data_IF_801675094997
#
_entry.id   IF_801675094997
#
_cell.length_a   1.000
_cell.length_b   1.000
_cell.length_c   1.000
_cell.angle_alpha   90.00
_cell.angle_beta   90.00
_cell.angle_gamma   90.00
#
_symmetry.space_group_name_H-M   'P 1'
#
loop_
_entity.id
_entity.type
_entity.pdbx_description
1 polymer ?
#
# COMPACT_ATOMS: atom_id res chain seq x y z
N UNK A 1 -3.28 -12.85 7.17
CA UNK A 1 -3.02 -12.81 5.64
C UNK A 1 -3.69 -14.16 5.49
N UNK A 2 -4.78 -13.77 4.84
CA UNK A 2 -5.81 -14.18 3.90
C UNK A 2 -4.93 -15.19 2.94
N UNK A 3 -5.10 -16.39 2.33
CA UNK A 3 -5.17 -17.22 1.79
C UNK A 3 -5.77 -17.25 0.33
N UNK A 4 -6.03 -16.02 -0.29
CA UNK A 4 -6.88 -15.77 -1.36
C UNK A 4 -6.15 -17.19 -3.06
N UNK A 5 -6.91 -17.34 -3.14
CA UNK A 5 -6.75 -18.14 -5.06
C UNK A 5 -7.27 -17.00 -5.87
N UNK A 6 -6.79 -16.79 -7.36
CA UNK A 6 -7.22 -16.45 -8.19
C UNK A 6 -8.63 -15.86 -8.25
N UNK A 7 -9.42 -17.42 -8.49
CA UNK A 7 -10.58 -17.57 -8.52
C UNK A 7 -11.25 -16.51 -7.59
N UNK A 8 -10.58 -16.58 -6.08
CA UNK A 8 -11.21 -15.73 -4.81
C UNK A 8 -11.31 -14.02 -5.02
N UNK A 9 -10.30 -13.97 -5.74
CA UNK A 9 -9.77 -12.56 -6.06
C UNK A 9 -10.53 -12.11 -7.05
N UNK A 10 -11.34 -12.65 -8.04
CA UNK A 10 -11.99 -12.64 -9.75
C UNK A 10 -13.67 -12.54 -8.44
N UNK A 11 -14.09 -13.59 -8.18
CA UNK A 11 -15.35 -13.11 -6.96
C UNK A 11 -15.34 -11.84 -6.14
N UNK A 12 -14.34 -11.81 -5.55
CA UNK A 12 -14.47 -10.73 -4.55
C UNK A 12 -14.98 -9.00 -5.71
N UNK A 13 -13.93 -9.02 -6.60
CA UNK A 13 -14.00 -7.63 -7.02
C UNK A 13 -15.16 -7.92 -8.11
N UNK A 14 -16.14 -8.96 -8.24
CA UNK A 14 -17.18 -8.99 -8.72
C UNK A 14 -18.21 -8.60 -7.49
N UNK A 15 -18.31 -9.52 -6.71
CA UNK A 15 -19.23 -9.75 -5.32
C UNK A 15 -19.10 -7.84 -5.03
N UNK A 16 -18.31 -7.33 -4.71
CA UNK A 16 -17.98 -6.41 -3.99
C UNK A 16 -18.10 -5.20 -4.90
N UNK A 17 -18.31 -4.52 -6.32
CA UNK A 17 -18.32 -3.66 -7.49
C UNK A 17 -17.13 -3.19 -7.42
N UNK A 18 -16.02 -3.47 -7.50
CA UNK A 18 -14.78 -2.81 -7.13
C UNK A 18 -14.63 -3.05 -8.78
N UNK A 19 -14.17 -0.86 -8.92
CA UNK A 19 -13.83 -0.33 -10.33
C UNK A 19 -12.66 -0.44 -10.96
N UNK A 20 -11.81 -0.56 -9.55
CA UNK A 20 -10.36 0.04 -9.57
C UNK A 20 -9.88 -0.88 -8.55
N UNK A 21 -8.13 -0.99 -9.38
CA UNK A 21 -7.13 -2.28 -8.72
C UNK A 21 -5.94 -1.14 -8.54
N UNK A 22 -5.79 -0.74 -7.67
CA UNK A 22 -4.60 -0.29 -6.98
C UNK A 22 -2.99 -1.84 -6.80
N UNK A 23 -2.15 -1.21 -8.19
CA UNK A 23 -0.80 -2.79 -7.70
C UNK A 23 -0.27 -1.38 -7.17
N UNK A 24 0.19 -1.75 -5.70
CA UNK A 24 1.13 -0.99 -4.57
C UNK A 24 2.56 -1.30 -4.12
N UNK A 25 3.63 -0.86 -4.56
CA UNK A 25 5.10 -0.92 -4.29
C UNK A 25 5.84 0.21 -3.77
N UNK A 26 6.64 -0.23 -3.58
CA UNK A 26 7.50 0.93 -2.83
C UNK A 26 8.89 1.26 -3.29
N UNK A 27 9.16 2.55 -3.36
CA UNK A 27 10.76 2.89 -3.84
C UNK A 27 11.41 2.62 -3.18
N UNK A 28 13.19 3.25 -3.35
CA UNK A 28 13.93 2.92 -2.17
C UNK A 28 14.31 4.34 -1.70
N UNK A 29 13.54 4.97 -1.61
CA UNK A 29 13.18 6.28 -0.49
C UNK A 29 12.40 5.94 0.60
N UNK A 30 11.33 4.38 0.07
CA UNK A 30 10.26 4.46 1.37
C UNK A 30 9.23 5.04 0.67
N UNK A 31 8.58 5.61 -0.25
CA UNK A 31 7.86 6.70 -0.57
C UNK A 31 6.61 5.06 -1.71
N UNK A 32 5.46 5.10 -1.09
CA UNK A 32 4.69 4.57 -1.85
C UNK A 32 4.17 4.86 -3.33
N UNK A 33 4.24 3.99 -4.35
CA UNK A 33 3.95 4.76 -5.41
C UNK A 33 2.93 3.09 -5.61
N UNK A 34 2.26 3.60 -7.09
CA UNK A 34 1.04 2.45 -7.67
C UNK A 34 0.30 3.04 -8.80
N UNK A 35 0.10 1.75 -9.31
CA UNK A 35 -0.16 2.06 -10.86
C UNK A 35 -1.87 1.09 -10.14
N UNK A 36 -2.48 2.71 -11.06
CA UNK A 36 -4.12 1.88 -11.39
C UNK A 36 -4.53 1.33 -12.76
N UNK A 37 -5.33 0.09 -12.64
CA UNK A 37 -5.87 -0.63 -13.72
C UNK A 37 -6.95 -0.52 -13.23
N UNK A 38 -8.43 -0.43 -13.99
CA UNK A 38 -9.89 -1.20 -13.88
C UNK A 38 -9.98 -2.64 -13.84
N UNK A 39 -10.92 -2.88 -13.21
CA UNK A 39 -11.47 -4.06 -13.22
C UNK A 39 -11.34 -5.45 -13.94
N UNK A 40 -11.89 -4.45 -15.34
CA UNK A 40 -11.69 -5.29 -16.73
C UNK A 40 -10.14 -6.16 -16.65
N UNK A 41 -8.80 -5.39 -16.21
CA UNK A 41 -7.45 -5.74 -16.06
C UNK A 41 -7.24 -6.65 -15.49
N UNK A 42 -8.28 -7.31 -14.81
CA UNK A 42 -7.73 -8.46 -13.38
C UNK A 42 -7.12 -9.23 -14.15
N UNK A 43 -7.36 -9.87 -15.02
CA UNK A 43 -6.66 -11.14 -15.55
C UNK A 43 -5.60 -11.07 -15.59
N UNK A 44 -5.20 -9.59 -16.37
CA UNK A 44 -3.65 -9.22 -16.67
C UNK A 44 -2.80 -9.62 -15.12
N UNK A 45 -3.52 -8.68 -14.56
CA UNK A 45 -2.73 -8.56 -13.43
C UNK A 45 -2.45 -9.79 -12.75
N UNK A 46 -3.69 -10.67 -12.89
CA UNK A 46 -3.44 -11.93 -12.03
C UNK A 46 -1.92 -13.02 -13.14
N UNK A 47 -1.89 -12.64 -13.83
CA UNK A 47 -0.83 -13.46 -14.82
C UNK A 47 0.68 -12.34 -14.87
N UNK A 48 0.42 -11.89 -13.77
CA UNK A 48 1.87 -11.15 -13.73
C UNK A 48 2.45 -10.33 -15.35
N UNK A 49 1.44 -9.97 -15.93
CA UNK A 49 1.63 -8.90 -17.34
C UNK A 49 0.90 -7.15 -16.95
N UNK A 50 1.52 -6.99 -16.05
CA UNK A 50 1.53 -5.68 -15.38
C UNK A 50 2.67 -4.82 -15.51
N UNK A 51 3.06 -3.91 -16.69
CA UNK A 51 4.52 -3.76 -16.72
C UNK A 51 4.26 -2.12 -16.66
N UNK A 52 5.50 -1.22 -16.05
CA UNK A 52 5.44 0.00 -15.81
C UNK A 52 7.30 0.03 -16.09
N UNK A 53 7.66 1.32 -16.56
CA UNK A 53 8.81 2.23 -17.19
C UNK A 53 9.31 2.78 -15.50
N UNK A 54 10.52 2.15 -15.09
CA UNK A 54 11.09 1.92 -14.12
C UNK A 54 12.13 3.10 -14.18
N UNK A 55 12.07 3.68 -15.24
CA UNK A 55 13.49 4.41 -14.94
C UNK A 55 13.04 5.47 -14.78
N UNK A 56 11.00 5.56 -14.97
CA UNK A 56 10.63 7.47 -14.01
C UNK A 56 10.74 7.13 -12.88
N UNK A 57 11.42 5.98 -11.93
CA UNK A 57 11.21 6.12 -10.83
C UNK A 57 12.83 6.05 -9.87
N UNK A 58 12.74 6.73 -9.48
CA UNK A 58 14.33 7.77 -9.20
C UNK A 58 15.46 7.14 -8.23
N UNK A 59 16.40 6.34 -8.92
CA UNK A 59 16.89 5.21 -8.49
C UNK A 59 16.91 3.72 -8.72
N UNK A 60 15.91 3.88 -8.85
CA UNK A 60 15.24 2.46 -9.64
C UNK A 60 16.11 1.51 -10.76
N UNK A 61 15.78 2.04 -12.01
CA UNK A 61 16.11 1.15 -13.22
C UNK A 61 17.16 2.12 -14.06
N UNK A 62 17.64 2.18 -14.92
CA UNK A 62 18.26 2.97 -16.16
C UNK A 62 17.33 2.36 -17.20
N UNK A 63 17.38 3.67 -17.94
CA UNK A 63 16.80 3.60 -19.23
C UNK A 63 16.81 2.30 -20.51
N UNK A 64 17.75 1.62 -20.34
CA UNK A 64 18.19 0.42 -21.28
C UNK A 64 17.80 -0.71 -20.59
N UNK A 65 17.13 -0.52 -19.09
CA UNK A 65 16.68 -1.54 -17.83
C UNK A 65 15.25 -1.47 -18.00
N UNK A 66 14.22 -0.24 -18.04
CA UNK A 66 13.48 0.37 -17.92
C UNK A 66 12.36 -0.43 -17.49
N UNK A 67 12.01 -1.42 -18.74
CA UNK A 67 10.59 -2.21 -18.39
C UNK A 67 10.70 -3.38 -17.04
N UNK A 68 10.24 -3.27 -16.23
CA UNK A 68 9.30 -3.85 -14.86
C UNK A 68 8.09 -3.94 -14.83
N UNK A 69 7.92 -5.01 -14.44
CA UNK A 69 6.48 -6.22 -14.34
C UNK A 69 6.83 -5.90 -12.19
N UNK A 70 5.57 -5.85 -12.28
CA UNK A 70 4.08 -5.90 -10.78
C UNK A 70 4.06 -7.20 -10.59
N UNK A 71 4.46 -8.52 -9.56
CA UNK A 71 3.61 -9.20 -9.52
C UNK A 71 2.96 -9.16 -8.26
N UNK A 72 1.24 -9.22 -8.29
CA UNK A 72 0.41 -8.88 -7.22
C UNK A 72 0.82 -10.31 -6.14
N UNK A 73 0.70 -9.66 -4.57
CA UNK A 73 0.74 -10.66 -3.33
C UNK A 73 -0.95 -10.62 -3.29
N UNK A 74 -1.55 -11.73 -3.88
CA UNK A 74 -3.23 -12.08 -3.43
C UNK A 74 -3.50 -11.82 -2.09
N UNK A 75 -2.31 -12.22 -1.05
CA UNK A 75 -2.74 -12.21 0.36
C UNK A 75 -3.06 -11.01 0.99
N UNK A 76 -2.72 -9.79 -0.17
CA UNK A 76 -2.69 -8.30 0.55
C UNK A 76 -3.94 -7.38 -0.20
N UNK A 77 -4.62 -8.14 -1.13
CA UNK A 77 -5.94 -7.50 -1.07
C UNK A 77 -6.87 -7.20 -0.42
N UNK A 78 -7.11 -5.41 -0.56
CA UNK A 78 -7.86 -4.92 0.44
C UNK A 78 -8.88 -4.19 -0.03
N UNK A 79 -10.08 -3.82 0.26
CA UNK A 79 -10.81 -3.11 -0.45
C UNK A 79 -10.60 -1.94 0.18
N UNK A 80 -10.75 -0.44 -0.65
CA UNK A 80 -10.97 0.60 0.73
C UNK A 80 -12.20 0.89 1.17
N UNK A 81 -12.66 1.27 2.60
CA UNK A 81 -13.60 1.55 3.09
C UNK A 81 -14.36 2.85 3.00
N UNK A 82 -12.85 3.57 3.09
CA UNK A 82 -13.38 4.95 2.44
C UNK A 82 -14.19 5.40 1.32
N UNK A 83 -14.00 4.70 0.20
CA UNK A 83 -14.51 5.05 -0.68
C UNK A 83 -15.66 4.87 -1.17
N UNK A 84 -16.75 5.63 -2.00
CA UNK A 84 -18.19 5.27 -2.09
C UNK A 84 -18.71 4.25 -2.56
N UNK A 85 -20.01 3.92 -2.17
CA UNK A 85 -20.38 2.84 -2.58
C UNK A 85 -20.62 2.35 -4.13
N UNK A 86 -20.47 3.11 -5.06
CA UNK A 86 -20.32 3.07 -6.67
C UNK A 86 -19.03 3.20 -6.68
N UNK A 87 -18.33 2.21 -7.36
CA UNK A 87 -16.78 2.31 -8.03
C UNK A 87 -15.87 2.26 -6.94
N UNK A 88 -16.00 1.13 -6.17
CA UNK A 88 -15.48 0.57 -5.64
C UNK A 88 -13.81 0.50 -5.75
N UNK A 89 -12.39 0.65 -4.43
CA UNK A 89 -11.52 0.46 -5.02
C UNK A 89 -10.83 0.05 -4.00
N UNK A 90 -9.73 -1.53 -4.30
CA UNK A 90 -9.18 -2.48 -3.89
C UNK A 90 -7.70 -1.80 -4.51
N UNK A 91 -7.01 -2.46 -3.47
CA UNK A 91 -5.39 -2.39 -3.55
C UNK A 91 -4.74 -4.06 -4.00
N UNK A 92 -3.68 -4.17 -3.72
CA UNK A 92 -3.10 -5.29 -3.73
C UNK A 92 -1.28 -4.90 -4.14
N UNK A 93 -0.57 -5.59 -2.76
CA UNK A 93 0.77 -5.15 -2.79
C UNK A 93 1.67 -6.03 -3.89
N UNK A 94 2.38 -5.38 -4.60
CA UNK A 94 3.23 -6.46 -5.40
C UNK A 94 4.52 -6.30 -5.30
N UNK A 95 5.17 -7.21 -5.63
CA UNK A 95 6.80 -7.57 -5.95
C UNK A 95 7.13 -6.76 -7.17
N UNK A 96 8.60 -6.62 -7.35
CA UNK A 96 9.10 -6.05 -8.42
C UNK A 96 9.63 -6.98 -9.16
N UNK A 97 9.19 -7.26 -10.75
CA UNK A 97 10.45 -8.32 -11.13
C UNK A 97 10.89 -7.86 -12.28
N UNK A 98 12.06 -8.11 -13.23
CA UNK A 98 12.33 -8.07 -14.22
C UNK A 98 11.77 -8.54 -15.57
N UNK A 99 12.15 -8.13 -16.89
CA UNK A 99 11.37 -8.71 -17.86
C UNK A 99 11.55 -10.86 -18.14
N UNK A 100 12.62 -10.64 -17.84
CA UNK A 100 13.32 -12.35 -17.52
C UNK A 100 12.98 -13.15 -16.32
N UNK A 101 11.85 -12.69 -15.32
CA UNK A 101 11.50 -13.63 -14.41
C UNK A 101 11.88 -12.95 -13.08
N UNK A 102 12.93 -12.39 -13.08
CA UNK A 102 13.55 -12.42 -12.01
C UNK A 102 13.22 -11.58 -10.81
N UNK A 103 13.44 -11.33 -9.59
CA UNK A 103 13.12 -10.68 -8.78
C UNK A 103 13.73 -9.14 -8.88
N UNK A 104 13.49 -8.25 -8.93
CA UNK A 104 14.47 -6.71 -9.24
C UNK A 104 14.94 -6.14 -7.84
N UNK A 105 16.40 -6.84 -7.83
CA UNK A 105 17.03 -6.55 -6.58
C UNK A 105 17.22 -4.94 -5.74
N UNK A 106 16.55 -4.03 -6.53
CA UNK A 106 16.48 -2.68 -6.25
C UNK A 106 15.14 -3.15 -5.42
N UNK A 107 13.96 -4.21 -5.64
CA UNK A 107 12.70 -3.61 -4.88
C UNK A 107 12.87 -3.54 -3.51
N UNK A 108 12.73 -2.74 -2.68
CA UNK A 108 12.91 -2.56 -1.17
C UNK A 108 11.81 -4.26 -0.66
N UNK A 109 10.97 -4.54 -1.23
CA UNK A 109 10.43 -5.50 -0.22
C UNK A 109 10.68 -6.64 -0.84
N UNK A 110 11.40 -7.30 -2.09
CA UNK A 110 12.32 -7.85 -2.31
C UNK A 110 13.55 -8.42 -1.08
N UNK A 111 14.25 -7.11 -0.83
CA UNK A 111 15.53 -7.00 -0.03
C UNK A 111 14.73 -7.32 1.45
N UNK A 112 13.33 -6.88 2.16
CA UNK A 112 12.94 -7.13 3.08
C UNK A 112 12.50 -9.24 3.20
N UNK A 113 12.05 -9.87 1.98
CA UNK A 113 11.71 -10.87 1.67
C UNK A 113 12.88 -11.42 1.93
N UNK A 114 13.93 -11.25 1.67
CA UNK A 114 15.02 -11.87 1.82
C UNK A 114 16.00 -11.93 3.21
N UNK A 115 15.48 -10.95 3.96
CA UNK A 115 15.99 -11.01 5.33
C UNK A 115 15.21 -11.83 6.10
N UNK A 116 13.93 -11.76 5.97
CA UNK A 116 12.95 -12.46 6.60
C UNK A 116 13.35 -13.99 6.53
N UNK A 117 13.48 -14.54 4.87
CA UNK A 117 13.88 -15.74 4.63
C UNK A 117 15.56 -16.22 5.62
N UNK A 118 16.55 -15.12 5.81
CA UNK A 118 17.91 -15.42 6.19
C UNK A 118 17.13 -15.82 7.86
N UNK A 119 16.25 -14.84 8.52
CA UNK A 119 15.94 -15.29 9.48
C UNK A 119 15.28 -16.71 10.10
N UNK A 120 14.37 -16.52 8.88
CA UNK A 120 14.06 -18.23 9.27
C UNK A 120 14.82 -19.65 9.15
N UNK A 121 15.41 -19.40 8.29
CA UNK A 121 17.03 -20.34 7.87
C UNK A 121 17.86 -20.19 9.40
N UNK A 122 17.82 -19.31 10.25
CA UNK A 122 18.59 -19.50 11.30
C UNK A 122 18.17 -19.90 12.65
N UNK A 123 16.43 -20.01 12.06
CA UNK A 123 15.61 -20.98 13.45
C UNK A 123 14.55 -19.66 13.89
N UNK A 124 14.64 -18.32 13.95
CA UNK A 124 13.88 -17.19 14.46
C UNK A 124 12.86 -16.47 13.42
N UNK A 125 11.65 -16.46 13.92
CA UNK A 125 10.66 -15.57 13.60
C UNK A 125 10.57 -14.08 14.09
N UNK A 126 11.09 -13.01 12.76
CA UNK A 126 11.09 -11.65 12.63
C UNK A 126 9.33 -10.82 12.52
N UNK A 127 9.19 -10.74 13.78
CA UNK A 127 8.16 -9.68 14.23
C UNK A 127 8.26 -8.05 14.51
N UNK A 128 7.85 -6.91 13.42
CA UNK A 128 7.91 -5.70 14.04
C UNK A 128 6.63 -5.02 14.73
N UNK A 129 6.48 -4.47 15.40
CA UNK A 129 5.33 -3.19 16.04
C UNK A 129 5.50 -1.59 15.49
N UNK A 130 5.34 -1.55 14.32
CA UNK A 130 5.54 -0.30 13.84
C UNK A 130 4.52 1.18 14.76
N UNK A 131 5.18 1.97 15.10
CA UNK A 131 4.39 3.19 15.75
C UNK A 131 4.46 4.25 14.51
N UNK A 132 3.39 4.68 13.68
CA UNK A 132 3.17 6.01 13.65
C UNK A 132 3.33 7.22 14.16
N UNK A 133 3.96 8.04 14.00
CA UNK A 133 3.74 9.72 14.68
C UNK A 133 3.33 11.05 13.81
N UNK A 134 2.18 11.50 13.75
CA UNK A 134 2.09 12.72 12.98
C UNK A 134 1.82 13.68 13.69
N UNK A 135 1.50 14.69 13.04
CA UNK A 135 1.00 16.52 13.17
C UNK A 135 0.04 16.35 12.71
N UNK A 136 -1.23 16.92 13.11
CA UNK A 136 -2.41 17.48 12.38
C UNK A 136 -2.60 18.70 12.71
N UNK A 137 -2.47 19.68 11.15
CA UNK A 137 -2.15 20.79 11.15
C UNK A 137 -3.42 21.44 10.54
N UNK A 138 -4.03 23.00 10.73
CA UNK A 138 -4.84 23.84 10.20
C UNK A 138 -4.67 24.11 8.64
N UNK A 139 -5.74 24.08 8.13
CA UNK A 139 -5.89 24.67 6.98
C UNK A 139 -6.03 25.99 6.81
N UNK A 140 -5.53 27.14 6.08
CA UNK A 140 -6.18 28.25 5.81
C UNK A 140 -7.47 28.18 5.27
N UNK A 141 -7.82 29.71 5.17
CA UNK A 141 -9.09 29.65 4.46
C UNK A 141 -9.22 29.71 3.20
N UNK A 142 -8.34 29.43 2.51
CA UNK A 142 -7.86 28.53 0.99
C UNK A 142 -7.68 27.12 0.91
N UNK A 143 -8.24 26.48 2.07
CA UNK A 143 -7.91 25.18 2.15
C UNK A 143 -6.67 24.90 2.05
N UNK A 144 -5.24 25.77 2.11
CA UNK A 144 -4.00 25.15 2.00
C UNK A 144 -3.43 24.68 3.35
N UNK A 145 -2.34 23.81 3.26
CA UNK A 145 -2.30 23.19 4.83
C UNK A 145 -1.56 24.42 5.17
N UNK A 146 -1.28 24.36 6.53
CA UNK A 146 -0.44 25.64 7.67
C UNK A 146 0.30 24.82 8.32
N UNK A 147 1.40 25.47 9.00
CA UNK A 147 2.28 24.85 9.69
C UNK A 147 1.55 25.25 11.72
N UNK A 148 0.40 25.59 11.70
CA UNK A 148 0.12 25.65 12.77
C UNK A 148 -0.42 24.39 13.45
N UNK A 149 -0.61 24.18 14.30
CA UNK A 149 -1.29 22.79 14.70
C UNK A 149 -2.83 23.34 15.40
N UNK A 150 -3.47 22.37 15.55
CA UNK A 150 -4.94 22.39 15.66
C UNK A 150 -5.11 22.52 17.17
N UNK A 151 -4.12 21.67 18.27
CA UNK A 151 -3.95 21.55 19.67
C UNK A 151 -2.54 22.02 19.42
N UNK A 152 -2.83 21.79 21.56
CA UNK A 152 -1.51 21.82 22.35
C UNK A 152 -1.60 20.97 23.32
N UNK A 153 -2.66 19.90 23.23
CA UNK A 153 -2.69 18.70 24.00
C UNK A 153 -1.29 17.87 24.37
N UNK A 154 -1.05 17.55 25.59
CA UNK A 154 -0.08 17.02 25.75
C UNK A 154 0.10 15.39 26.47
N UNK A 155 1.21 14.74 26.36
CA UNK A 155 0.50 13.00 26.69
C UNK A 155 -0.42 12.51 27.64
N UNK A 156 -1.59 11.74 26.88
CA UNK A 156 -2.40 11.24 26.91
C UNK A 156 -4.06 12.52 27.94
N UNK A 157 -3.85 13.61 27.29
CA UNK A 157 -4.68 14.66 27.33
C UNK A 157 -6.01 13.86 26.76
N UNK A 158 -6.91 14.44 27.15
CA UNK A 158 -8.47 14.09 26.76
C UNK A 158 -9.26 15.21 26.44
N UNK A 159 -10.21 15.06 25.94
CA UNK A 159 -11.29 16.28 25.58
C UNK A 159 -11.89 17.23 26.87
N UNK A 160 -11.56 18.53 26.55
CA UNK A 160 -11.82 19.25 25.48
C UNK A 160 -9.97 20.02 24.97
N UNK A 161 -9.18 19.43 25.44
CA UNK A 161 -7.76 19.40 25.11
C UNK A 161 -7.39 18.66 23.99
N UNK A 162 -8.03 17.87 23.93
CA UNK A 162 -6.98 16.75 22.23
C UNK A 162 -8.33 16.86 21.65
N UNK A 163 -7.93 17.81 20.04
CA UNK A 163 -8.92 18.27 19.08
C UNK A 163 -8.90 16.91 18.07
N UNK A 164 -7.80 16.12 17.82
CA UNK A 164 -7.45 15.17 16.93
C UNK A 164 -7.87 13.52 17.49
N UNK A 165 -8.57 13.22 18.61
CA UNK A 165 -9.42 12.43 19.13
C UNK A 165 -9.85 11.46 17.83
N UNK A 166 -10.78 12.56 17.07
CA UNK A 166 -11.47 12.18 15.82
C UNK A 166 -10.92 11.51 15.07
N UNK A 167 -10.48 12.02 14.46
CA UNK A 167 -9.29 11.56 13.31
C UNK A 167 -8.25 10.67 13.51
N UNK A 168 -8.01 9.74 14.52
CA UNK A 168 -7.51 8.95 15.62
C UNK A 168 -8.42 7.99 14.95
N UNK A 169 -9.68 8.04 16.09
CA UNK A 169 -10.39 7.28 15.48
C UNK A 169 -11.09 6.30 14.70
N UNK A 170 -10.96 8.14 13.29
CA UNK A 170 -11.64 7.05 11.90
C UNK A 170 -10.08 6.41 11.52
N UNK A 171 -8.82 6.76 11.92
CA UNK A 171 -7.88 5.86 11.44
C UNK A 171 -8.01 4.97 12.04
N UNK A 172 -8.61 4.68 12.77
CA UNK A 172 -8.23 3.10 13.63
C UNK A 172 -9.40 2.21 12.91
N UNK A 173 -10.52 3.04 13.10
CA UNK A 173 -11.75 2.41 12.50
C UNK A 173 -11.43 1.64 10.75
N UNK A 174 -11.17 2.47 10.07
CA UNK A 174 -11.25 2.08 8.70
C UNK A 174 -9.66 0.74 8.88
N UNK A 175 -8.67 0.58 9.85
CA UNK A 175 -7.78 0.07 9.87
C UNK A 175 -7.69 -1.09 10.02
N UNK A 176 -9.37 -1.25 11.56
CA UNK A 176 -9.58 -2.60 11.43
C UNK A 176 -10.54 -3.35 10.54
N UNK A 177 -11.36 -2.53 9.82
CA UNK A 177 -11.98 -2.49 8.11
C UNK A 177 -11.33 -3.38 7.63
N UNK A 178 -9.88 -2.89 7.45
CA UNK A 178 -9.15 -3.75 6.48
C UNK A 178 -7.98 -4.80 6.96
N UNK A 179 -8.69 -5.10 8.21
CA UNK A 179 -8.07 -6.60 8.53
C UNK A 179 -6.73 -6.30 9.47
#
# INVERSE_FOLDING_TARGET
MNNYTKEDIIRLVEEEDVEFIRLQFTDLFGNLKNIAVTASQLDRVLNNKCMFDGSAIDGFARIEESDMYLYPDLSTLEIFPWRPQQGKVARMICDVYRPNGQPFEGDPRYVLKRAVQQAEDMGYTFEVGPECEFFLFNTDENTMPTTNTHEQAGYFDIGPLDFGENARRDIVMNLEDMG
#
